data_IF_325500861349
#
_entry.id   IF_325500861349
#
_cell.length_a   1.000
_cell.length_b   1.000
_cell.length_c   1.000
_cell.angle_alpha   90.00
_cell.angle_beta   90.00
_cell.angle_gamma   90.00
#
_symmetry.space_group_name_H-M   'P 1'
#
loop_
_entity.id
_entity.type
_entity.pdbx_description
1 polymer ?
#
# COMPACT_ATOMS: atom_id res chain seq x y z
N UNK A 1 5.64 -24.88 21.66
CA UNK A 1 6.57 -24.28 20.73
C UNK A 1 6.84 -22.64 20.92
N UNK A 2 8.59 -22.08 21.25
CA UNK A 2 8.84 -20.84 21.38
C UNK A 2 8.10 -19.90 20.74
N UNK A 3 7.46 -18.83 21.57
CA UNK A 3 6.76 -17.57 20.80
C UNK A 3 8.27 -16.81 19.89
N UNK A 4 9.18 -16.74 20.16
CA UNK A 4 10.34 -16.22 18.98
C UNK A 4 10.74 -16.98 17.87
N UNK A 5 10.41 -18.53 18.16
CA UNK A 5 10.39 -18.88 16.82
C UNK A 5 9.38 -18.54 15.58
N UNK A 6 8.25 -18.41 16.09
CA UNK A 6 7.37 -17.77 15.50
C UNK A 6 7.00 -16.10 15.21
N UNK A 7 8.16 -15.42 15.70
CA UNK A 7 8.31 -14.26 15.29
C UNK A 7 9.57 -14.41 14.17
N UNK A 8 10.30 -15.41 14.46
CA UNK A 8 11.05 -15.47 12.99
C UNK A 8 10.56 -15.75 12.25
N UNK A 9 9.33 -16.96 11.89
CA UNK A 9 9.09 -17.26 10.87
C UNK A 9 7.42 -16.08 10.47
N UNK A 10 7.61 -15.48 11.53
CA UNK A 10 6.63 -14.77 10.78
C UNK A 10 7.11 -13.28 9.36
N UNK A 11 8.55 -13.16 9.39
CA UNK A 11 9.55 -12.54 8.88
C UNK A 11 9.49 -12.91 7.39
N UNK A 12 9.94 -14.62 7.27
CA UNK A 12 9.31 -14.91 5.67
C UNK A 12 8.06 -14.62 5.04
N UNK A 13 7.13 -15.28 6.27
CA UNK A 13 5.80 -15.22 6.23
C UNK A 13 5.07 -13.73 5.58
N UNK A 14 5.50 -12.79 6.23
CA UNK A 14 5.61 -11.67 5.83
C UNK A 14 6.21 -10.93 4.37
N UNK A 15 7.15 -11.42 4.01
CA UNK A 15 7.76 -11.25 2.67
C UNK A 15 6.76 -12.55 1.61
N UNK A 16 6.35 -13.06 2.18
CA UNK A 16 5.36 -14.19 1.02
C UNK A 16 3.86 -13.15 1.06
N UNK A 17 3.39 -12.38 2.20
CA UNK A 17 2.40 -11.51 2.13
C UNK A 17 2.82 -10.48 1.39
N UNK A 18 3.81 -9.72 1.38
CA UNK A 18 4.38 -8.74 0.22
C UNK A 18 3.91 -9.90 -1.32
N UNK A 19 4.30 -10.31 -1.69
CA UNK A 19 4.54 -11.16 -2.73
C UNK A 19 2.94 -11.52 -3.35
N UNK A 20 2.48 -11.89 -2.44
CA UNK A 20 0.62 -11.78 -2.57
C UNK A 20 0.17 -10.43 -3.15
N UNK A 21 0.70 -9.39 -2.15
CA UNK A 21 0.40 -7.98 -2.62
C UNK A 21 0.61 -7.58 -4.14
N UNK A 22 2.00 -8.07 -4.06
CA UNK A 22 2.43 -7.56 -5.59
C UNK A 22 1.31 -8.24 -6.86
N UNK A 23 1.15 -9.39 -6.60
CA UNK A 23 0.20 -10.17 -7.14
C UNK A 23 -1.09 -9.44 -7.64
N UNK A 24 -1.65 -9.20 -6.44
CA UNK A 24 -2.98 -7.51 -6.25
C UNK A 24 -2.79 -6.97 -7.29
N UNK A 25 -1.57 -6.04 -6.96
CA UNK A 25 -1.08 -5.03 -7.89
C UNK A 25 -1.07 -5.22 -9.23
N UNK A 26 -0.72 -6.38 -10.13
CA UNK A 26 -0.17 -6.36 -11.18
C UNK A 26 -1.59 -6.95 -11.79
N UNK A 27 -2.41 -7.69 -10.82
CA UNK A 27 -3.97 -7.69 -11.22
C UNK A 27 -4.93 -6.33 -11.05
N UNK A 28 -4.17 -5.82 -10.27
CA UNK A 28 -4.94 -4.10 -10.69
C UNK A 28 -4.73 -3.60 -11.70
N UNK A 29 -3.33 -3.63 -12.47
CA UNK A 29 -3.08 -3.09 -13.65
C UNK A 29 -3.35 -3.73 -14.54
N UNK A 30 -4.44 -4.87 -14.70
CA UNK A 30 -4.70 -6.16 -15.63
C UNK A 30 -3.67 -6.90 -16.11
N UNK A 31 -2.36 -6.59 -16.21
CA UNK A 31 -1.31 -7.36 -16.40
C UNK A 31 -0.46 -8.64 -16.12
N UNK A 32 -1.50 -9.35 -14.72
CA UNK A 32 -1.07 -10.00 -14.65
C UNK A 32 -2.03 -11.32 -15.36
N UNK A 33 -3.06 -11.68 -15.73
CA UNK A 33 -3.71 -12.59 -16.28
C UNK A 33 -4.12 -11.88 -17.88
N UNK A 34 -4.38 -12.66 -18.84
CA UNK A 34 -4.95 -11.62 -20.48
C UNK A 34 -6.68 -11.65 -20.15
N UNK A 35 -7.03 -12.21 -18.84
CA UNK A 35 -8.23 -11.88 -18.60
C UNK A 35 -8.77 -11.12 -17.22
N UNK A 36 -9.22 -9.97 -17.53
CA UNK A 36 -9.71 -8.95 -16.99
C UNK A 36 -10.46 -9.69 -15.73
N UNK A 37 -11.56 -10.88 -16.18
CA UNK A 37 -11.87 -11.56 -14.96
C UNK A 37 -11.48 -11.98 -14.21
N UNK A 38 -10.11 -13.30 -14.70
CA UNK A 38 -9.31 -13.61 -13.76
C UNK A 38 -8.36 -12.77 -12.65
N UNK A 39 -8.31 -11.63 -13.35
CA UNK A 39 -7.56 -10.60 -12.89
C UNK A 39 -8.09 -9.91 -11.30
N UNK A 40 -9.81 -9.61 -11.92
CA UNK A 40 -10.42 -9.28 -10.98
C UNK A 40 -11.13 -10.42 -9.19
N UNK A 41 -10.94 -11.47 -9.62
CA UNK A 41 -11.03 -12.86 -9.04
C UNK A 41 -9.73 -12.81 -8.12
N UNK A 42 -8.83 -13.21 -8.58
CA UNK A 42 -6.99 -13.14 -7.66
C UNK A 42 -6.90 -12.27 -7.25
N UNK A 43 -7.40 -11.06 -7.90
CA UNK A 43 -6.93 -9.24 -7.02
C UNK A 43 -7.83 -9.69 -6.12
N UNK A 44 -9.14 -10.03 -6.06
CA UNK A 44 -10.09 -9.86 -4.60
C UNK A 44 -9.36 -10.65 -4.19
N UNK A 45 -9.19 -12.25 -4.15
CA UNK A 45 -8.45 -13.48 -3.25
C UNK A 45 -7.41 -12.62 -2.37
N UNK A 46 -6.79 -12.38 -3.39
CA UNK A 46 -4.86 -11.80 -2.78
C UNK A 46 -5.58 -10.61 -1.90
N UNK A 47 -6.72 -9.87 -1.85
CA UNK A 47 -6.88 -8.62 -1.07
C UNK A 47 -7.50 -9.02 -0.05
N UNK A 48 -8.24 -9.95 -0.04
CA UNK A 48 -8.80 -10.78 1.02
C UNK A 48 -7.30 -10.89 2.37
N UNK A 49 -6.43 -11.51 1.13
CA UNK A 49 -5.06 -12.11 2.62
C UNK A 49 -4.19 -11.33 2.85
N UNK A 50 -4.43 -10.07 1.80
CA UNK A 50 -3.44 -8.54 2.51
C UNK A 50 -3.96 -7.69 3.05
N UNK A 51 -5.65 -7.67 3.63
CA UNK A 51 -6.30 -7.15 4.17
C UNK A 51 -6.52 -5.54 3.01
N UNK A 52 -6.70 -5.77 2.43
CA UNK A 52 -6.83 -5.01 0.62
C UNK A 52 -7.93 -4.90 0.23
N UNK A 53 -9.52 -4.20 0.26
CA UNK A 53 -10.31 -4.07 -0.63
C UNK A 53 -9.85 -4.07 -2.46
N UNK A 54 -9.59 -4.73 -3.32
CA UNK A 54 -9.22 -4.86 -4.17
C UNK A 54 -9.35 -4.12 -5.17
N UNK A 55 -11.16 -3.71 -5.23
CA UNK A 55 -11.46 -2.94 -6.41
C UNK A 55 -11.00 -1.06 -5.89
N UNK A 56 -11.46 -0.85 -4.75
CA UNK A 56 -11.31 0.17 -4.27
C UNK A 56 -9.72 0.51 -4.50
N UNK A 57 -8.68 -0.09 -3.98
CA UNK A 57 -7.81 0.19 -4.37
C UNK A 57 -6.97 0.64 -5.26
N UNK A 58 -7.53 -0.61 -6.55
CA UNK A 58 -7.52 -0.48 -8.33
C UNK A 58 -7.32 0.73 -8.55
N UNK A 59 -8.68 1.40 -7.94
CA UNK A 59 -9.05 2.82 -8.28
C UNK A 59 -8.25 3.95 -7.48
N UNK A 60 -7.85 3.98 -6.67
CA UNK A 60 -6.78 5.06 -5.83
C UNK A 60 -5.49 4.62 -6.56
N UNK A 61 -5.04 3.62 -6.66
CA UNK A 61 -3.54 2.98 -7.67
C UNK A 61 -3.98 4.04 -9.50
N UNK A 62 -5.00 3.66 -9.63
CA UNK A 62 -5.03 4.44 -11.21
C UNK A 62 -4.88 5.82 -10.97
N UNK A 63 -5.31 6.45 -9.70
CA UNK A 63 -5.25 7.74 -9.69
C UNK A 63 -4.43 8.42 -9.16
N UNK A 64 -3.64 7.92 -8.55
CA UNK A 64 -2.21 7.37 -8.10
C UNK A 64 -1.26 7.78 -9.63
N UNK A 65 -1.38 6.65 -10.05
CA UNK A 65 -0.73 6.90 -11.69
C UNK A 65 -1.00 8.46 -12.34
N UNK A 66 -1.92 8.40 -12.85
CA UNK A 66 -2.53 9.19 -13.38
C UNK A 66 -1.77 10.97 -12.64
N UNK A 67 -1.32 10.99 -11.46
CA UNK A 67 -1.48 12.37 -11.17
C UNK A 67 -0.20 12.20 -10.33
N UNK A 68 0.27 11.21 -10.03
CA UNK A 68 1.94 11.49 -9.70
C UNK A 68 2.82 12.92 -9.74
N UNK A 69 3.21 13.14 -8.76
CA UNK A 69 4.13 14.38 -8.80
C UNK A 69 3.49 15.65 -8.94
N UNK A 70 1.82 15.85 -9.25
CA UNK A 70 1.08 16.80 -10.13
C UNK A 70 0.47 17.44 -8.30
N UNK A 71 1.10 18.31 -7.61
CA UNK A 71 1.12 19.25 -6.55
C UNK A 71 -0.72 19.36 -6.59
N UNK A 72 -1.17 19.71 -7.45
CA UNK A 72 -2.57 20.46 -7.26
C UNK A 72 -3.61 18.58 -7.72
N UNK A 73 -3.51 17.84 -7.58
CA UNK A 73 -3.99 16.32 -7.62
C UNK A 73 -3.27 15.70 -6.44
N UNK A 74 -2.85 15.77 -5.65
CA UNK A 74 -1.97 15.04 -4.42
C UNK A 74 -3.29 14.93 -3.19
N UNK A 75 -2.69 13.74 -2.73
CA UNK A 75 -3.60 13.37 -1.86
C UNK A 75 -4.57 12.05 -1.50
N UNK A 76 -4.42 10.95 -2.98
CA UNK A 76 -4.81 10.11 -3.66
C UNK A 76 -3.91 9.14 -3.56
N UNK A 77 -3.72 7.89 -3.21
CA UNK A 77 -3.14 6.68 -2.77
C UNK A 77 -1.57 6.93 -2.97
N UNK A 78 -0.87 8.18 -2.46
CA UNK A 78 0.26 9.17 -2.24
C UNK A 78 0.55 9.51 -0.88
N UNK A 79 1.63 9.53 -0.34
CA UNK A 79 2.52 9.89 0.68
C UNK A 79 2.12 11.50 0.64
N UNK A 80 1.20 12.29 1.77
CA UNK A 80 1.02 13.39 1.12
C UNK A 80 2.28 14.09 1.54
N UNK A 81 2.45 15.21 0.42
CA UNK A 81 3.09 16.25 0.70
C UNK A 81 2.69 17.95 0.59
N UNK A 82 3.51 18.10 1.57
CA UNK A 82 3.18 19.87 1.47
C UNK A 82 4.56 20.52 0.85
N UNK A 83 4.30 21.33 0.16
CA UNK A 83 5.62 22.09 -0.39
C UNK A 83 5.92 23.07 0.96
N UNK A 84 7.21 23.91 0.52
CA UNK A 84 7.86 24.78 2.19
C UNK A 84 7.06 26.13 2.06
N UNK A 85 6.26 26.52 1.12
CA UNK A 85 5.44 27.46 1.34
C UNK A 85 4.30 27.37 2.10
N UNK A 86 3.29 26.07 1.83
CA UNK A 86 2.24 25.86 2.07
C UNK A 86 2.83 25.27 3.79
N UNK A 87 3.74 24.54 4.18
CA UNK A 87 4.33 24.34 5.54
C UNK A 87 4.58 25.64 6.40
N UNK A 88 5.41 27.03 6.02
CA UNK A 88 5.54 27.87 6.39
C UNK A 88 4.23 28.70 6.70
N UNK A 89 3.39 29.05 5.84
CA UNK A 89 2.23 29.31 5.81
C UNK A 89 1.22 28.72 6.78
N UNK A 90 1.24 27.50 7.09
CA UNK A 90 0.12 26.50 8.11
C UNK A 90 0.52 26.88 9.68
N UNK A 91 -0.56 27.35 10.24
CA UNK A 91 -0.84 27.18 11.57
C UNK A 91 0.64 26.07 12.54
N UNK A 92 0.66 26.49 13.84
CA UNK A 92 1.81 25.68 14.09
C UNK A 92 1.22 24.28 14.80
N UNK A 93 -0.23 23.78 15.10
CA UNK A 93 -1.08 22.74 14.79
C UNK A 93 -0.79 21.56 13.60
N UNK A 94 -1.40 22.58 12.63
CA UNK A 94 -0.94 22.12 11.23
C UNK A 94 0.64 20.88 11.30
N UNK A 95 1.56 22.13 10.85
CA UNK A 95 3.16 21.74 11.16
C UNK A 95 2.93 20.85 11.86
N UNK A 96 2.83 20.68 13.61
CA UNK A 96 3.30 19.59 14.79
C UNK A 96 2.37 18.14 13.78
N UNK A 97 1.09 18.29 13.60
CA UNK A 97 0.77 17.21 12.44
C UNK A 97 1.34 16.60 11.34
N UNK A 98 1.60 17.31 10.31
CA UNK A 98 2.65 16.91 9.56
C UNK A 98 4.05 16.71 9.92
N UNK A 99 4.52 16.96 10.60
CA UNK A 99 5.46 16.41 11.24
C UNK A 99 5.62 15.26 12.11
N UNK A 100 4.06 14.70 12.81
CA UNK A 100 4.10 13.93 13.33
C UNK A 100 3.59 12.62 12.35
N UNK A 101 2.90 12.76 11.75
CA UNK A 101 2.88 12.37 10.20
C UNK A 101 3.83 11.20 9.53
N UNK A 102 5.11 13.12 9.42
CA UNK A 102 6.38 11.93 8.58
C UNK A 102 7.22 11.68 9.29
N UNK A 103 7.05 11.42 10.52
CA UNK A 103 8.20 10.80 11.76
C UNK A 103 7.94 9.34 11.48
N UNK A 104 9.84 8.82 11.59
CA UNK A 104 9.50 7.28 11.31
C UNK A 104 8.43 6.03 11.73
N UNK A 105 8.38 6.79 13.36
CA UNK A 105 7.72 5.92 14.28
C UNK A 105 6.36 6.03 13.32
N UNK A 106 5.49 7.25 13.05
CA UNK A 106 3.75 7.08 12.37
C UNK A 106 4.04 6.53 11.15
N UNK A 107 5.39 6.88 10.38
CA UNK A 107 5.04 6.43 8.73
C UNK A 107 5.42 4.78 8.67
N UNK A 108 6.56 4.88 9.31
CA UNK A 108 7.01 2.98 9.19
C UNK A 108 6.32 1.78 10.72
N UNK A 109 5.97 2.32 11.41
CA UNK A 109 5.36 2.04 12.45
C UNK A 109 3.97 1.64 12.34
N UNK A 110 3.08 2.72 13.13
CA UNK A 110 2.04 2.93 13.86
C UNK A 110 0.92 3.23 12.38
N UNK A 111 1.52 4.15 10.83
CA UNK A 111 0.36 4.06 10.28
C UNK A 111 0.23 2.99 9.13
N UNK A 112 1.64 2.15 8.90
CA UNK A 112 0.85 0.64 8.08
C UNK A 112 -0.19 0.08 8.90
N UNK A 113 -0.28 -0.16 10.21
CA UNK A 113 -1.00 -0.92 11.04
C UNK A 113 -2.10 -0.35 10.91
N UNK A 114 -2.52 1.13 10.68
CA UNK A 114 -4.00 1.99 10.75
C UNK A 114 -4.40 2.01 9.71
N UNK A 115 -3.59 1.66 8.52
CA UNK A 115 -4.02 1.50 6.83
C UNK A 115 -4.66 0.22 6.09
N UNK A 116 -4.01 -0.86 7.17
CA UNK A 116 -4.11 -2.19 6.56
C UNK A 116 -5.23 -2.81 7.42
N UNK A 117 -5.43 -2.25 8.93
CA UNK A 117 -6.85 -2.60 9.68
C UNK A 117 -7.24 -2.02 9.90
N UNK A 118 -7.53 -0.24 9.60
CA UNK A 118 -8.97 0.59 9.90
C UNK A 118 -9.01 1.59 8.72
N UNK A 119 -7.96 2.18 7.74
CA UNK A 119 -8.56 2.84 6.69
C UNK A 119 -9.03 1.97 5.72
N UNK A 120 -8.32 1.04 5.08
CA UNK A 120 -8.79 -0.48 4.36
C UNK A 120 -9.90 -0.70 4.43
N UNK A 121 -10.54 -0.46 5.91
CA UNK A 121 -12.10 -1.02 6.16
C UNK A 121 -13.18 -0.48 5.91
N UNK A 122 -13.09 0.91 5.46
CA UNK A 122 -13.64 1.99 5.07
C UNK A 122 -14.13 2.36 3.75
N UNK A 123 -14.97 3.27 3.67
CA UNK A 123 -15.06 2.98 2.26
C UNK A 123 -14.44 4.72 1.69
N UNK A 124 -13.65 4.67 0.95
CA UNK A 124 -13.28 5.99 -0.12
C UNK A 124 -14.19 6.87 -0.78
N UNK A 125 -13.86 8.27 -0.47
CA UNK A 125 -14.35 9.01 -0.99
C UNK A 125 -14.71 8.73 -3.11
N UNK A 126 -13.69 8.07 -3.47
CA UNK A 126 -13.77 7.64 -4.87
C UNK A 126 -14.69 6.81 -5.27
N UNK A 127 -14.72 5.96 -3.75
CA UNK A 127 -15.59 4.27 -4.13
C UNK A 127 -16.98 4.35 -5.06
N UNK A 128 -17.26 3.91 -5.81
CA UNK A 128 -18.12 3.75 -6.74
C UNK A 128 -18.91 2.40 -5.86
N UNK A 129 -20.17 2.11 -6.94
CA UNK A 129 -20.98 0.78 -6.21
C UNK A 129 -20.30 -0.54 -6.37
N UNK A 130 -19.69 -0.90 -7.39
CA UNK A 130 -18.69 -2.04 -6.93
C UNK A 130 -18.02 -1.79 -6.18
N UNK A 131 -16.69 -1.34 -5.87
CA UNK A 131 -15.83 -0.63 -4.95
C UNK A 131 -16.36 -1.02 -3.83
N UNK A 132 -18.14 -0.59 -3.54
CA UNK A 132 -18.44 -0.41 -2.48
C UNK A 132 -18.62 -1.78 -1.89
N UNK A 133 -19.31 -2.68 -2.63
CA UNK A 133 -19.68 -4.26 -2.32
C UNK A 133 -18.22 -5.01 -2.39
N UNK A 134 -17.67 -4.85 -2.93
CA UNK A 134 -15.89 -5.45 -2.51
C UNK A 134 -15.35 -5.56 -1.68
N UNK A 135 -15.51 -3.91 -1.29
CA UNK A 135 -14.98 -3.71 0.06
C UNK A 135 -15.81 -4.51 1.34
N UNK A 136 -17.03 -4.42 1.46
CA UNK A 136 -17.98 -5.06 2.45
C UNK A 136 -17.41 -6.99 2.24
N UNK A 137 -17.52 -7.13 0.99
CA UNK A 137 -17.18 -8.34 0.84
C UNK A 137 -16.37 -9.00 1.53
N UNK A 138 -14.63 -7.99 0.97
CA UNK A 138 -13.70 -8.39 1.93
C UNK A 138 -13.61 -8.34 3.41
N UNK A 139 -14.04 -7.20 4.05
CA UNK A 139 -14.30 -7.01 5.64
C UNK A 139 -15.07 -8.14 6.00
N UNK A 140 -15.87 -9.14 5.17
CA UNK A 140 -17.20 -9.97 5.61
C UNK A 140 -16.30 -11.29 5.45
N UNK A 141 -15.30 -11.48 4.63
CA UNK A 141 -14.28 -12.57 4.33
C UNK A 141 -13.74 -12.55 4.92
N UNK A 142 -12.71 -11.47 5.86
CA UNK A 142 -11.76 -10.77 6.52
C UNK A 142 -12.19 -11.36 8.01
N UNK A 143 -13.38 -11.28 8.23
CA UNK A 143 -13.86 -11.61 9.86
C UNK A 143 -13.92 -12.93 9.88
N UNK A 144 -14.58 -13.20 8.63
CA UNK A 144 -14.99 -15.22 8.49
C UNK A 144 -13.67 -15.82 9.08
N UNK A 145 -12.84 -15.40 8.13
CA UNK A 145 -11.34 -16.11 8.52
C UNK A 145 -10.52 -16.20 9.87
N UNK A 146 -10.74 -15.15 10.45
CA UNK A 146 -10.33 -14.26 12.02
C UNK A 146 -11.61 -15.10 12.98
N UNK A 147 -12.66 -15.55 12.85
CA UNK A 147 -13.44 -16.30 13.60
C UNK A 147 -13.25 -17.94 13.51
N UNK A 148 -13.02 -18.14 12.18
CA UNK A 148 -13.11 -19.40 12.07
C UNK A 148 -11.44 -19.81 12.73
N UNK A 149 -10.88 -18.95 12.59
CA UNK A 149 -8.93 -19.44 12.79
C UNK A 149 -8.97 -19.08 14.09
N UNK A 150 -9.59 -18.49 14.78
CA UNK A 150 -9.52 -18.11 15.86
C UNK A 150 -10.79 -18.95 17.06
N UNK A 151 -11.71 -19.70 16.60
CA UNK A 151 -12.20 -20.65 16.99
C UNK A 151 -11.63 -21.92 16.81
N UNK A 152 -10.82 -22.48 15.74
CA UNK A 152 -9.37 -23.59 15.70
C UNK A 152 -8.56 -23.76 16.40
N UNK A 153 -7.98 -22.22 16.52
CA UNK A 153 -6.91 -22.54 17.11
C UNK A 153 -6.55 -21.49 18.58
N UNK A 154 -7.71 -20.80 18.82
CA UNK A 154 -7.44 -20.01 19.89
C UNK A 154 -7.23 -18.68 19.11
N UNK A 155 -8.15 -17.32 20.21
CA UNK A 155 -8.35 -16.27 19.15
C UNK A 155 -7.13 -15.30 19.51
N UNK A 156 -6.08 -15.35 20.87
CA UNK A 156 -4.68 -14.61 21.55
C UNK A 156 -4.10 -15.67 20.21
N UNK A 157 -3.97 -16.76 19.82
CA UNK A 157 -2.52 -17.38 19.47
C UNK A 157 -2.66 -16.74 17.67
N UNK A 158 -4.16 -16.49 17.29
CA UNK A 158 -4.29 -15.90 16.23
C UNK A 158 -4.06 -14.55 16.12
N UNK A 159 -4.10 -14.06 17.03
CA UNK A 159 -3.64 -12.36 16.71
C UNK A 159 -2.07 -12.34 16.81
N UNK A 160 -1.04 -13.20 18.09
CA UNK A 160 -0.10 -13.00 17.97
C UNK A 160 0.76 -13.84 16.53
N UNK A 161 0.11 -14.16 15.83
CA UNK A 161 0.88 -14.72 14.60
C UNK A 161 0.24 -13.92 13.72
N UNK A 162 -1.02 -13.34 13.52
CA UNK A 162 -1.21 -12.17 12.38
C UNK A 162 -1.14 -11.17 12.35
N UNK A 163 -0.89 -10.57 13.36
CA UNK A 163 0.17 -8.94 13.58
C UNK A 163 0.69 -8.60 12.99
N UNK A 164 2.19 -9.76 13.87
CA UNK A 164 3.54 -9.36 13.34
C UNK A 164 3.89 -9.77 11.55
N UNK A 165 2.83 -10.30 11.54
CA UNK A 165 2.93 -10.81 9.90
C UNK A 165 2.16 -9.21 8.85
N UNK A 166 1.04 -9.12 9.57
CA UNK A 166 0.59 -7.92 8.37
C UNK A 166 1.44 -6.44 9.36
N UNK A 167 2.05 -6.46 9.87
CA UNK A 167 2.39 -5.04 10.50
C UNK A 167 4.42 -5.16 9.73
N UNK A 168 4.65 -6.46 9.59
CA UNK A 168 6.11 -6.55 8.78
C UNK A 168 6.07 -6.61 7.34
N UNK A 169 4.73 -6.82 6.94
CA UNK A 169 4.43 -6.78 5.74
C UNK A 169 3.70 -5.38 5.15
N UNK A 170 3.10 -4.90 6.54
CA UNK A 170 2.66 -3.52 5.85
C UNK A 170 3.83 -2.28 5.66
N UNK A 171 4.59 -2.70 6.75
CA UNK A 171 5.58 -1.54 7.08
C UNK A 171 6.46 -1.79 5.83
N UNK A 172 6.99 -3.29 5.23
CA UNK A 172 7.92 -3.25 3.87
C UNK A 172 7.22 -2.04 3.09
N UNK A 173 5.70 -2.60 2.39
CA UNK A 173 4.85 -2.29 1.52
C UNK A 173 5.13 -0.70 1.65
N UNK A 174 4.93 -0.12 2.70
CA UNK A 174 5.00 1.56 2.98
C UNK A 174 6.24 2.23 2.47
N UNK A 175 6.95 1.49 3.43
CA UNK A 175 8.91 1.86 2.53
C UNK A 175 8.93 1.76 1.50
N UNK A 176 8.83 0.54 0.64
CA UNK A 176 8.78 0.49 -0.25
C UNK A 176 7.94 1.86 -1.10
N UNK A 177 6.99 2.17 -1.00
CA UNK A 177 6.45 2.79 -1.40
C UNK A 177 6.71 4.11 -1.85
N UNK A 178 7.41 4.78 -0.40
CA UNK A 178 8.08 5.90 0.57
C UNK A 178 9.28 6.06 -0.69
N UNK A 179 10.17 5.22 -0.19
CA UNK A 179 11.51 5.60 -1.12
C UNK A 179 11.45 5.21 -2.39
N UNK A 180 10.31 5.29 -3.34
CA UNK A 180 9.75 4.61 -4.74
C UNK A 180 9.14 6.63 -5.32
N UNK A 181 8.85 6.65 -3.97
CA UNK A 181 8.21 8.74 -4.26
C UNK A 181 8.72 9.93 -3.63
N UNK A 182 9.62 9.43 -2.48
CA UNK A 182 9.97 10.05 -1.49
C UNK A 182 11.67 10.46 -1.44
N UNK A 183 12.18 10.62 -2.61
CA UNK A 183 13.66 11.69 -2.35
C UNK A 183 14.06 12.75 -2.89
N UNK A 184 15.63 12.56 -2.75
CA UNK A 184 15.86 14.17 -3.04
C UNK A 184 15.89 14.51 -4.51
N UNK A 185 15.69 15.49 -4.56
CA UNK A 185 14.87 15.99 -6.24
C UNK A 185 14.07 15.27 -7.15
N UNK A 186 12.88 14.81 -6.11
CA UNK A 186 11.84 14.17 -6.83
C UNK A 186 10.68 15.30 -7.64
N UNK A 187 10.45 15.03 -9.03
CA UNK A 187 9.42 15.87 -9.54
C UNK A 187 8.34 15.99 -8.95
N UNK A 188 8.35 17.60 -8.55
CA UNK A 188 6.57 18.12 -8.30
C UNK A 188 6.45 19.17 -9.26
N UNK A 189 5.41 19.58 -9.73
CA UNK A 189 4.63 20.45 -10.38
C UNK A 189 3.61 20.81 -9.99
N UNK A 190 3.59 22.11 -10.50
CA UNK A 190 1.58 22.45 -10.34
C UNK A 190 1.09 21.90 -11.74
N UNK A 191 -0.13 21.64 -11.94
CA UNK A 191 -0.86 20.91 -12.81
C UNK A 191 -0.21 21.81 -14.02
N UNK A 192 -0.40 22.86 -14.13
CA UNK A 192 -0.45 23.67 -16.05
C UNK A 192 1.22 23.48 -16.37
N UNK A 193 2.13 22.96 -15.59
CA UNK A 193 3.36 22.46 -15.86
C UNK A 193 3.65 21.02 -15.80
N UNK A 194 2.87 19.93 -14.98
CA UNK A 194 3.26 18.84 -15.64
C UNK A 194 3.13 18.03 -16.68
N UNK A 195 3.77 17.37 -16.29
CA UNK A 195 4.12 16.31 -17.47
C UNK A 195 4.24 14.95 -17.06
N UNK A 196 3.40 13.79 -17.85
CA UNK A 196 3.23 12.30 -17.39
C UNK A 196 4.38 11.33 -17.36
N UNK A 197 5.52 11.81 -18.87
CA UNK A 197 6.82 11.12 -18.53
C UNK A 197 7.36 11.80 -17.80
N UNK A 198 7.62 12.65 -17.33
CA UNK A 198 8.87 13.77 -16.47
C UNK A 198 8.33 12.86 -14.90
N UNK A 199 7.30 13.11 -14.56
CA UNK A 199 6.35 12.48 -13.20
C UNK A 199 6.79 11.03 -13.22
N UNK A 200 6.89 10.43 -14.22
CA UNK A 200 6.60 9.08 -14.14
C UNK A 200 8.49 8.89 -13.96
N UNK A 201 9.35 9.31 -14.74
CA UNK A 201 10.61 8.86 -14.93
C UNK A 201 11.63 9.63 -13.42
N UNK A 202 11.31 10.68 -13.53
CA UNK A 202 12.04 12.02 -12.40
C UNK A 202 11.27 11.57 -10.98
N UNK A 203 10.33 11.46 -10.84
CA UNK A 203 8.88 11.58 -9.40
C UNK A 203 9.10 10.06 -9.13
N UNK A 204 9.51 8.64 -9.84
CA UNK A 204 9.53 7.63 -9.41
C UNK A 204 11.20 7.21 -9.64
N UNK A 205 11.49 6.45 -8.55
CA UNK A 205 12.67 6.02 -8.18
C UNK A 205 13.62 4.39 -8.68
N UNK A 206 14.32 4.39 -9.06
CA UNK A 206 14.93 2.50 -8.92
C UNK A 206 15.68 2.09 -8.11
N UNK A 207 14.66 1.52 -7.43
CA UNK A 207 15.46 0.92 -6.43
C UNK A 207 15.75 -0.55 -6.26
N UNK A 208 17.39 -0.52 -6.02
CA UNK A 208 18.04 -1.94 -6.25
C UNK A 208 18.52 -2.62 -5.63
N UNK A 209 17.29 -4.11 -5.70
CA UNK A 209 17.37 -4.68 -4.51
C UNK A 209 18.12 -5.84 -4.43
N UNK A 210 18.70 -6.79 -3.61
CA UNK A 210 18.84 -8.17 -3.69
C UNK A 210 17.80 -9.10 -4.14
N UNK A 211 18.47 -10.16 -5.27
CA UNK A 211 17.81 -10.62 -6.33
C UNK A 211 16.75 -11.85 -5.03
N UNK A 212 17.13 -12.04 -4.20
CA UNK A 212 15.69 -12.76 -3.46
C UNK A 212 14.70 -11.16 -2.52
N UNK A 213 15.22 -10.26 -2.29
CA UNK A 213 14.22 -9.37 -1.92
C UNK A 213 13.58 -9.08 -3.30
N UNK A 214 14.27 -8.87 -4.81
CA UNK A 214 13.37 -8.54 -6.03
C UNK A 214 12.14 -9.70 -6.15
N UNK A 215 12.80 -11.14 -5.89
CA UNK A 215 11.74 -11.83 -6.22
C UNK A 215 10.85 -11.57 -5.08
N UNK A 216 10.55 -11.49 -3.65
CA UNK A 216 9.15 -11.01 -3.22
C UNK A 216 8.90 -9.97 -3.22
N UNK A 217 9.14 -8.78 -4.01
CA UNK A 217 8.87 -7.72 -3.96
C UNK A 217 8.34 -7.83 -5.76
N UNK A 218 8.28 -8.64 -6.81
CA UNK A 218 8.11 -9.03 -7.88
C UNK A 218 8.49 -7.98 -9.01
N UNK A 219 10.14 -7.29 -8.44
CA UNK A 219 11.05 -5.86 -9.42
C UNK A 219 10.27 -4.87 -9.12
N UNK A 220 8.99 -4.24 -8.42
CA UNK A 220 8.66 -3.35 -8.05
C UNK A 220 9.43 -2.11 -7.75
N UNK A 221 10.85 -2.41 -7.63
CA UNK A 221 12.31 -1.74 -7.50
C UNK A 221 12.48 -0.77 -8.84
N UNK A 222 11.86 -1.21 -10.15
CA UNK A 222 11.43 -0.43 -11.23
C UNK A 222 10.50 0.45 -11.06
N UNK A 223 10.54 1.22 -10.69
CA UNK A 223 9.34 1.72 -10.21
C UNK A 223 8.95 2.70 -11.50
N UNK A 224 9.88 3.20 -11.72
CA UNK A 224 9.92 4.68 -13.26
C UNK A 224 9.39 3.90 -14.05
N UNK A 225 9.69 3.09 -13.90
CA UNK A 225 9.26 2.12 -15.70
C UNK A 225 7.91 1.78 -15.51
N UNK A 226 7.12 1.39 -13.77
CA UNK A 226 5.99 0.97 -14.10
C UNK A 226 5.13 2.01 -13.87
N UNK A 227 6.00 3.43 -13.77
CA UNK A 227 4.97 4.84 -14.13
C UNK A 227 4.69 4.90 -15.20
N UNK A 228 5.31 4.24 -16.54
CA UNK A 228 4.80 4.32 -17.54
C UNK A 228 4.04 4.07 -18.25
N UNK A 229 3.90 2.21 -17.80
CA UNK A 229 3.02 1.23 -18.25
C UNK A 229 1.50 1.02 -18.05
#
# INVERSE_FOLDING_TARGET
>A
VSYWLTLALAVPAAGLLVRIFIILHDCGHGSFFKSNKANDVVGTIAGVLTFTPYLQWRREHAIHHASSGDLDRRGVGDVYTMTVEEYRRSPWWKRLGYRLYRSSLVMFGLGPLFVFLVAHRLVSPHAGKREKVNLHLTNLAILAIALVLGAAFGFKEYLMIQLPIIWLASTAGVWMFYIQHQFEDTYWKEHPEWQYAAAALEGSSYYKLPKLLQWFTGNIGFHHIHHLS
#
